data_IF_158782659133
#
_entry.id   IF_158782659133
#
_cell.length_a   1.000
_cell.length_b   1.000
_cell.length_c   1.000
_cell.angle_alpha   90.00
_cell.angle_beta   90.00
_cell.angle_gamma   90.00
#
_symmetry.space_group_name_H-M   'P 1'
#
loop_
_entity.id
_entity.type
_entity.pdbx_description
1 polymer ?
#
# COMPACT_ATOMS: atom_id res chain seq x y z
N UNK A 1 77.31 24.75 48.47
CA UNK A 1 75.58 24.03 48.26
C UNK A 1 75.44 22.95 49.44
N UNK A 2 74.86 23.28 50.09
CA UNK A 2 74.51 22.25 51.40
C UNK A 2 73.48 21.44 50.99
N UNK A 3 73.78 19.95 51.97
CA UNK A 3 72.59 19.30 51.80
C UNK A 3 70.97 19.72 51.86
N UNK A 4 71.20 20.43 53.15
CA UNK A 4 69.76 21.12 53.41
C UNK A 4 68.94 21.83 52.06
N UNK A 5 70.03 22.39 51.49
CA UNK A 5 69.51 23.12 50.14
C UNK A 5 68.95 22.68 49.25
N UNK A 6 69.49 21.35 48.71
CA UNK A 6 69.15 20.09 47.96
C UNK A 6 67.81 19.79 48.09
N UNK A 7 67.50 19.35 49.72
CA UNK A 7 66.47 18.90 50.02
C UNK A 7 65.43 20.07 49.65
N UNK A 8 65.49 21.54 50.36
CA UNK A 8 64.63 22.04 50.40
C UNK A 8 63.78 22.37 49.09
N UNK A 9 64.88 22.57 47.75
CA UNK A 9 64.59 22.31 46.68
C UNK A 9 63.37 21.14 46.02
N UNK A 10 64.32 20.26 46.31
CA UNK A 10 63.03 18.67 46.10
C UNK A 10 61.60 19.13 47.17
N UNK A 11 61.68 18.86 47.69
CA UNK A 11 60.24 19.33 48.48
C UNK A 11 59.32 20.44 48.09
N UNK A 12 59.83 21.28 47.87
CA UNK A 12 59.30 22.26 46.74
C UNK A 12 58.71 21.88 45.26
N UNK A 13 59.59 21.32 45.13
CA UNK A 13 58.87 20.66 43.24
C UNK A 13 57.87 19.60 43.50
N UNK A 14 58.17 18.80 44.51
CA UNK A 14 57.05 17.95 45.01
C UNK A 14 55.88 18.44 45.59
N UNK A 15 55.99 19.25 46.26
CA UNK A 15 54.47 20.23 46.41
C UNK A 15 53.45 20.78 45.19
N UNK A 16 54.58 21.04 44.54
CA UNK A 16 54.50 22.12 43.11
C UNK A 16 53.71 20.94 42.52
N UNK A 17 53.99 19.54 42.15
CA UNK A 17 53.70 18.90 41.04
C UNK A 17 52.49 18.44 41.65
N UNK A 18 52.08 18.42 43.09
CA UNK A 18 50.98 18.00 44.02
C UNK A 18 49.85 18.64 43.83
N UNK A 19 50.23 19.81 44.01
CA UNK A 19 49.21 20.86 43.47
C UNK A 19 48.74 21.02 41.96
N UNK A 20 49.65 21.26 40.83
CA UNK A 20 49.41 20.88 39.81
C UNK A 20 48.77 19.68 39.36
N UNK A 21 48.70 18.55 39.98
CA UNK A 21 47.88 17.26 39.69
C UNK A 21 46.50 17.17 40.37
N UNK A 22 46.29 18.22 41.60
CA UNK A 22 44.61 18.81 42.41
C UNK A 22 44.28 19.33 41.24
N UNK A 23 44.90 20.73 40.91
CA UNK A 23 44.58 21.21 39.78
C UNK A 23 43.87 20.61 38.90
N UNK A 24 44.55 19.71 37.81
CA UNK A 24 44.17 18.76 36.94
C UNK A 24 43.03 17.90 37.24
N UNK A 25 42.79 17.42 38.32
CA UNK A 25 41.71 16.87 38.85
C UNK A 25 40.30 17.57 38.96
N UNK A 26 40.85 18.72 39.42
CA UNK A 26 39.37 19.69 39.96
C UNK A 26 38.80 20.39 38.19
N UNK A 27 40.13 20.47 37.62
CA UNK A 27 39.21 20.43 36.51
C UNK A 27 38.67 19.59 35.55
N UNK A 28 39.03 18.05 35.37
CA UNK A 28 38.37 16.97 34.95
C UNK A 28 36.75 16.82 35.76
N UNK A 29 36.81 17.27 36.89
CA UNK A 29 35.73 17.02 37.70
C UNK A 29 34.90 18.53 37.22
N UNK A 30 35.07 19.68 36.85
CA UNK A 30 34.50 20.58 36.38
C UNK A 30 33.95 19.99 34.70
N UNK A 31 34.89 19.77 33.73
CA UNK A 31 34.73 18.96 32.56
C UNK A 31 33.39 18.13 32.54
N UNK A 32 33.46 17.21 33.46
CA UNK A 32 32.57 15.88 33.56
C UNK A 32 31.04 16.51 33.75
N UNK A 33 31.32 17.60 35.43
CA UNK A 33 29.93 17.85 35.72
C UNK A 33 29.39 18.91 34.87
N UNK A 34 29.73 19.60 33.81
CA UNK A 34 29.16 20.79 33.10
C UNK A 34 29.09 19.51 31.77
N UNK A 35 29.70 18.64 31.61
CA UNK A 35 29.16 17.47 30.73
C UNK A 35 27.81 16.56 30.97
N UNK A 36 27.34 16.15 32.37
CA UNK A 36 26.27 16.09 32.68
C UNK A 36 24.79 17.06 33.38
N UNK A 37 25.58 18.52 33.45
CA UNK A 37 24.81 19.50 33.54
C UNK A 37 23.84 19.76 32.06
N UNK A 38 24.98 19.88 31.01
CA UNK A 38 24.19 20.14 29.79
C UNK A 38 23.22 18.92 28.95
N UNK A 39 23.50 18.05 29.74
CA UNK A 39 22.79 16.91 29.23
C UNK A 39 21.07 17.29 29.45
N UNK A 40 20.07 16.97 27.95
CA UNK A 40 18.68 17.91 27.94
C UNK A 40 18.11 16.67 29.33
N UNK A 41 17.35 17.62 30.19
CA UNK A 41 16.03 16.72 31.00
C UNK A 41 15.07 16.32 30.58
N UNK A 42 15.20 15.04 30.25
CA UNK A 42 14.25 13.78 29.69
C UNK A 42 13.14 13.51 30.42
N UNK A 43 12.12 13.97 30.19
CA UNK A 43 10.62 13.47 30.67
C UNK A 43 10.35 11.81 30.34
N UNK A 44 10.38 11.12 30.85
CA UNK A 44 10.23 9.77 31.01
C UNK A 44 8.74 9.57 30.93
N UNK A 45 8.32 10.54 31.01
CA UNK A 45 6.27 9.99 31.25
C UNK A 45 5.97 10.31 29.45
N UNK A 46 6.69 10.69 28.85
CA UNK A 46 6.53 10.72 27.51
C UNK A 46 7.08 9.58 26.43
N UNK A 47 8.22 8.59 27.45
CA UNK A 47 9.05 7.51 27.00
C UNK A 47 8.42 6.63 26.87
N UNK A 48 8.01 5.90 26.22
CA UNK A 48 7.79 4.27 26.25
C UNK A 48 8.97 3.31 26.05
N UNK A 49 8.87 1.99 27.14
CA UNK A 49 10.18 1.13 27.53
C UNK A 49 9.93 0.33 26.65
N UNK A 50 10.94 -0.65 26.54
CA UNK A 50 11.50 -1.93 25.18
C UNK A 50 9.88 -2.97 26.02
N UNK A 51 10.26 -2.84 27.37
CA UNK A 51 9.09 -3.65 27.89
C UNK A 51 7.77 -3.51 28.07
N UNK A 52 7.46 -1.93 27.82
CA UNK A 52 5.90 -1.62 27.04
C UNK A 52 5.17 -2.27 26.22
N UNK A 53 6.31 -2.13 25.02
CA UNK A 53 6.31 -1.97 24.06
C UNK A 53 5.84 -3.81 23.29
N UNK A 54 6.43 -3.81 24.16
CA UNK A 54 6.69 -5.88 23.91
C UNK A 54 5.27 -6.23 24.63
N UNK A 55 4.91 -5.80 25.76
CA UNK A 55 3.83 -6.12 26.46
C UNK A 55 2.51 -5.27 26.00
N UNK A 56 2.37 -4.24 25.06
CA UNK A 56 1.32 -3.60 23.77
C UNK A 56 1.57 -4.81 22.76
N UNK A 57 2.67 -5.06 22.41
CA UNK A 57 2.63 -6.12 20.95
C UNK A 57 3.15 -5.33 19.74
N UNK A 58 3.45 -4.25 20.09
CA UNK A 58 3.88 -3.25 18.96
C UNK A 58 5.07 -4.29 18.40
N UNK A 59 6.30 -4.56 19.45
CA UNK A 59 7.38 -5.50 18.65
C UNK A 59 7.12 -6.61 18.91
N UNK A 60 6.25 -7.30 18.49
CA UNK A 60 5.82 -8.26 17.70
C UNK A 60 6.12 -8.18 16.31
N UNK A 61 7.16 -9.62 15.63
CA UNK A 61 6.76 -9.95 14.20
C UNK A 61 5.15 -10.07 13.95
N UNK A 62 4.88 -9.36 12.71
CA UNK A 62 3.90 -9.32 12.21
C UNK A 62 3.11 -10.92 12.41
N UNK A 63 1.78 -10.78 12.59
CA UNK A 63 1.17 -12.03 12.01
C UNK A 63 1.43 -12.12 10.24
N UNK A 64 1.72 -13.65 10.53
CA UNK A 64 1.98 -13.99 8.60
C UNK A 64 0.71 -13.73 8.05
N UNK A 65 0.71 -12.95 7.32
CA UNK A 65 -0.04 -12.74 5.99
C UNK A 65 0.03 -13.21 5.06
N UNK A 66 0.76 -14.49 4.59
CA UNK A 66 1.06 -15.59 3.62
C UNK A 66 -0.54 -15.96 3.23
N UNK A 67 -0.86 -15.85 4.23
CA UNK A 67 -2.33 -17.11 3.67
C UNK A 67 -3.57 -15.87 2.87
N UNK A 68 -3.19 -14.42 3.30
CA UNK A 68 -4.08 -13.75 2.60
C UNK A 68 -4.29 -13.41 0.99
N UNK A 69 -4.87 -13.87 0.01
CA UNK A 69 -4.83 -13.37 -0.78
C UNK A 69 -4.33 -11.64 -1.48
N UNK A 70 -3.64 -11.52 -2.54
CA UNK A 70 -3.43 -9.91 -2.68
C UNK A 70 -4.34 -9.27 -3.88
N UNK A 71 -4.68 -8.35 -3.16
CA UNK A 71 -6.04 -7.40 -3.48
C UNK A 71 -5.91 -7.58 -5.47
N UNK A 72 -4.81 -7.83 -6.38
CA UNK A 72 -5.12 -8.21 -7.54
C UNK A 72 -5.49 -9.74 -7.57
N UNK A 73 -5.45 -10.13 -6.86
CA UNK A 73 -5.67 -11.92 -7.12
C UNK A 73 -7.21 -12.12 -6.52
N UNK A 74 -7.64 -11.35 -6.05
CA UNK A 74 -9.15 -11.09 -5.73
C UNK A 74 -10.12 -10.85 -6.84
N UNK A 75 -9.24 -10.37 -7.79
CA UNK A 75 -9.99 -9.59 -9.17
C UNK A 75 -9.82 -10.45 -10.80
N UNK A 76 -10.42 -11.32 -10.84
CA UNK A 76 -10.17 -12.09 -11.98
C UNK A 76 -11.39 -11.67 -13.02
N UNK A 77 -11.02 -10.55 -13.95
CA UNK A 77 -11.98 -10.28 -14.77
C UNK A 77 -12.26 -10.63 -15.99
N UNK A 78 -11.19 -11.38 -16.36
CA UNK A 78 -10.81 -12.06 -17.93
C UNK A 78 -11.64 -13.01 -18.44
N UNK A 79 -12.43 -13.80 -17.46
CA UNK A 79 -13.85 -14.93 -17.82
C UNK A 79 -14.96 -13.74 -18.39
N UNK A 80 -15.10 -12.84 -17.41
CA UNK A 80 -16.11 -11.60 -17.79
C UNK A 80 -16.01 -10.98 -18.93
N UNK A 81 -14.50 -10.66 -18.87
CA UNK A 81 -14.46 -10.25 -20.57
C UNK A 81 -14.15 -10.67 -21.58
N UNK A 82 -14.32 -12.20 -21.39
CA UNK A 82 -14.20 -12.93 -22.75
C UNK A 82 -15.57 -13.34 -23.03
N UNK A 83 -16.56 -13.47 -22.14
CA UNK A 83 -17.85 -13.54 -22.09
C UNK A 83 -18.14 -12.21 -22.52
N UNK A 84 -18.37 -11.18 -22.37
CA UNK A 84 -18.90 -10.05 -22.98
C UNK A 84 -18.01 -9.59 -24.93
N UNK A 85 -16.97 -9.97 -24.51
CA UNK A 85 -16.65 -9.73 -26.13
C UNK A 85 -17.44 -11.15 -27.52
N UNK A 86 -17.46 -12.37 -26.45
CA UNK A 86 -18.15 -13.63 -27.03
C UNK A 86 -19.90 -12.92 -27.48
N UNK A 87 -20.20 -12.47 -26.67
CA UNK A 87 -21.79 -11.85 -26.67
C UNK A 87 -21.78 -10.54 -28.19
N UNK A 88 -20.96 -9.62 -28.20
CA UNK A 88 -20.68 -8.47 -28.82
C UNK A 88 -20.63 -9.20 -30.07
N UNK A 89 -19.33 -9.64 -30.27
CA UNK A 89 -19.13 -10.58 -31.38
C UNK A 89 -20.13 -11.42 -32.19
N UNK A 90 -21.06 -12.12 -31.03
CA UNK A 90 -22.38 -12.90 -31.78
C UNK A 90 -22.67 -12.75 -33.22
N UNK A 91 -23.07 -13.05 -33.98
CA UNK A 91 -23.83 -12.68 -35.00
C UNK A 91 -25.09 -12.38 -34.80
N UNK A 92 -25.97 -11.47 -34.37
CA UNK A 92 -26.92 -11.01 -34.12
C UNK A 92 -27.99 -11.94 -35.00
N UNK A 93 -27.64 -13.07 -35.31
CA UNK A 93 -29.19 -13.88 -35.77
C UNK A 93 -30.61 -13.64 -35.24
N UNK A 94 -31.14 -12.75 -35.42
CA UNK A 94 -31.87 -13.73 -36.43
C UNK A 94 -32.50 -12.91 -37.82
N UNK A 95 -31.60 -12.99 -38.60
CA UNK A 95 -32.99 -13.06 -40.21
C UNK A 95 -33.64 -13.88 -40.04
N UNK A 96 -34.51 -13.88 -40.06
CA UNK A 96 -35.44 -15.12 -40.29
C UNK A 96 -35.53 -15.52 -41.40
N UNK A 97 -35.19 -16.93 -41.66
CA UNK A 97 -35.55 -17.16 -42.76
C UNK A 97 -36.52 -18.06 -43.13
N UNK A 98 -37.04 -18.35 -44.46
CA UNK A 98 -37.62 -19.55 -44.37
C UNK A 98 -37.21 -20.91 -44.49
N UNK A 99 -37.77 -21.48 -43.61
CA UNK A 99 -37.02 -22.75 -43.31
C UNK A 99 -36.97 -23.72 -44.73
N UNK A 100 -37.51 -23.54 -45.83
CA UNK A 100 -37.58 -24.78 -46.72
C UNK A 100 -36.90 -24.23 -47.98
N UNK A 101 -36.21 -22.95 -48.28
CA UNK A 101 -35.37 -22.19 -48.87
C UNK A 101 -34.13 -21.53 -48.21
N UNK A 102 -33.98 -21.41 -47.37
CA UNK A 102 -33.15 -20.81 -46.22
C UNK A 102 -32.92 -19.09 -46.77
N UNK A 103 -33.69 -18.66 -47.25
CA UNK A 103 -33.75 -17.64 -47.90
C UNK A 103 -34.47 -16.71 -46.85
N UNK A 104 -33.86 -15.27 -46.53
CA UNK A 104 -34.57 -14.23 -45.68
C UNK A 104 -35.79 -13.98 -45.67
N UNK A 105 -36.57 -13.83 -44.88
CA UNK A 105 -37.57 -13.25 -44.76
C UNK A 105 -37.80 -11.87 -44.57
N UNK A 106 -38.63 -11.61 -45.83
CA UNK A 106 -39.02 -10.40 -45.96
C UNK A 106 -39.92 -9.55 -45.00
N UNK A 107 -40.31 -7.91 -44.20
CA UNK A 107 -41.48 -7.51 -43.54
C UNK A 107 -42.28 -7.00 -44.46
N UNK A 108 -43.50 -7.49 -44.19
CA UNK A 108 -44.62 -6.46 -44.96
C UNK A 108 -45.63 -5.77 -43.81
N UNK A 109 -46.62 -4.71 -43.95
CA UNK A 109 -47.37 -4.14 -43.01
C UNK A 109 -48.22 -3.62 -43.49
N UNK A 110 -49.71 -3.59 -43.27
CA UNK A 110 -50.73 -2.94 -44.07
C UNK A 110 -52.47 -3.30 -43.49
N UNK A 111 -53.19 -2.84 -43.45
CA UNK A 111 -54.68 -2.58 -43.48
C UNK A 111 -55.09 -3.98 -44.21
N UNK A 112 -56.45 -4.55 -43.43
CA UNK A 112 -56.84 -6.20 -44.49
C UNK A 112 -57.07 -5.64 -45.52
N UNK A 113 -57.92 -4.88 -46.21
CA UNK A 113 -58.03 -4.58 -47.35
C UNK A 113 -56.51 -4.29 -48.34
N UNK A 114 -55.65 -3.93 -47.53
CA UNK A 114 -54.27 -3.43 -48.46
C UNK A 114 -53.77 -5.20 -48.67
N UNK A 115 -53.86 -5.71 -47.82
CA UNK A 115 -53.35 -7.52 -47.45
C UNK A 115 -54.33 -7.95 -48.76
N UNK A 116 -55.72 -7.96 -48.71
CA UNK A 116 -56.31 -8.55 -49.72
C UNK A 116 -56.33 -7.79 -51.32
N UNK A 117 -55.74 -6.76 -50.92
CA UNK A 117 -55.44 -6.13 -52.70
C UNK A 117 -53.97 -6.72 -53.43
N UNK A 118 -53.26 -7.58 -52.66
CA UNK A 118 -52.00 -8.63 -52.70
C UNK A 118 -52.30 -9.32 -53.46
N UNK A 119 -52.27 -9.55 -55.14
CA UNK A 119 -52.45 -10.43 -55.54
C UNK A 119 -51.58 -11.93 -55.82
N UNK A 120 -50.79 -11.58 -55.13
CA UNK A 120 -49.66 -13.32 -54.90
C UNK A 120 -48.63 -12.91 -53.66
N UNK A 121 -49.31 -13.65 -52.74
CA UNK A 121 -48.19 -13.54 -51.40
C UNK A 121 -47.14 -14.72 -51.49
N UNK A 122 -46.05 -14.18 -50.95
CA UNK A 122 -44.84 -14.76 -51.04
C UNK A 122 -44.40 -15.23 -50.11
N UNK A 123 -44.28 -16.66 -50.16
CA UNK A 123 -44.05 -17.22 -48.86
C UNK A 123 -42.19 -16.85 -48.40
N UNK A 124 -41.82 -15.92 -48.80
CA UNK A 124 -40.73 -15.40 -47.45
C UNK A 124 -40.88 -13.73 -47.42
N UNK A 125 -42.50 -13.44 -46.50
CA UNK A 125 -42.69 -12.59 -46.43
C UNK A 125 -43.61 -12.91 -45.30
N UNK A 126 -43.19 -12.22 -44.24
CA UNK A 126 -44.02 -12.01 -42.88
C UNK A 126 -45.16 -10.50 -43.00
N UNK A 127 -46.14 -10.96 -42.90
CA UNK A 127 -47.29 -10.16 -43.31
C UNK A 127 -48.31 -9.81 -42.10
N UNK A 128 -48.02 -8.87 -41.32
CA UNK A 128 -48.57 -8.42 -40.31
C UNK A 128 -49.70 -7.12 -40.18
N UNK A 129 -50.74 -7.68 -40.59
CA UNK A 129 -52.06 -7.29 -40.54
C UNK A 129 -52.90 -6.28 -39.51
N UNK A 130 -52.57 -4.94 -40.17
CA UNK A 130 -53.94 -4.31 -38.52
C UNK A 130 -54.96 -4.36 -38.72
N UNK A 131 -55.50 -5.15 -37.38
CA UNK A 131 -57.49 -5.10 -37.53
C UNK A 131 -57.21 -3.57 -37.34
#
# INVERSE_FOLDING_TARGET
MSNLENLARAIGEDVKAIKEDSELKDREVQERLGSLESRPRVNPETLVTKAELEKKGYLTSHQDLSTYAQKWELYNDIPIKARISALENRPTGETIVNQQNRISMRYWAGTQAQYDAIRIKDSNTIYDIFK
#
